data_IF_781288235457
#
_entry.id   IF_781288235457
#
_cell.length_a   1.000
_cell.length_b   1.000
_cell.length_c   1.000
_cell.angle_alpha   90.00
_cell.angle_beta   90.00
_cell.angle_gamma   90.00
#
_symmetry.space_group_name_H-M   'P 1'
#
loop_
_entity.id
_entity.type
_entity.pdbx_description
1 polymer ?
#
# COMPACT_ATOMS: atom_id res chain seq x y z
N UNK A 1 18.38 12.87 4.47
CA UNK A 1 18.36 13.06 3.15
C UNK A 1 16.38 12.96 2.83
N UNK A 2 15.59 12.11 3.47
CA UNK A 2 14.55 11.12 2.34
C UNK A 2 13.75 12.20 2.90
N UNK A 3 13.30 13.10 4.41
CA UNK A 3 12.18 13.51 4.17
C UNK A 3 12.25 15.30 3.37
N UNK A 4 13.57 15.62 3.55
CA UNK A 4 13.57 16.93 2.12
C UNK A 4 13.55 16.74 1.04
N UNK A 5 13.66 15.22 0.64
CA UNK A 5 13.34 15.19 -0.52
C UNK A 5 11.90 14.71 -1.14
N UNK A 6 10.72 14.12 -0.31
CA UNK A 6 9.73 14.08 -0.04
C UNK A 6 9.06 15.40 0.24
N UNK A 7 9.31 16.18 0.94
CA UNK A 7 9.05 17.67 1.32
C UNK A 7 8.93 18.54 0.07
N UNK A 8 10.02 18.30 -1.20
CA UNK A 8 10.13 18.67 -2.31
C UNK A 8 9.25 18.37 -3.10
N UNK A 9 9.04 16.81 -3.63
CA UNK A 9 8.00 16.58 -4.45
C UNK A 9 6.71 17.16 -3.88
N UNK A 10 6.54 17.01 -2.68
CA UNK A 10 5.04 17.65 -2.58
C UNK A 10 4.49 18.70 -2.77
N UNK A 11 5.95 19.68 -2.14
CA UNK A 11 5.92 21.43 -2.53
C UNK A 11 5.62 21.57 -4.40
N UNK A 12 6.27 20.77 -5.19
CA UNK A 12 5.72 20.23 -6.77
C UNK A 12 4.56 20.25 -7.38
N UNK A 13 4.14 19.41 -6.39
CA UNK A 13 3.27 18.49 -6.45
C UNK A 13 1.77 19.76 -6.47
N UNK A 14 2.12 20.12 -5.37
CA UNK A 14 1.10 21.50 -4.73
C UNK A 14 1.40 22.53 -5.71
N UNK A 15 2.42 22.95 -6.07
CA UNK A 15 2.95 24.30 -7.26
C UNK A 15 2.34 24.33 -8.10
N UNK A 16 2.12 22.84 -8.85
CA UNK A 16 1.42 22.56 -10.06
C UNK A 16 0.01 22.79 -10.01
N UNK A 17 -0.80 22.51 -8.83
CA UNK A 17 -1.91 22.51 -8.80
C UNK A 17 -2.64 24.10 -9.55
N UNK A 18 -3.59 24.06 -10.35
CA UNK A 18 -3.88 25.65 -10.92
C UNK A 18 -5.12 26.24 -9.54
N UNK A 19 -4.51 27.18 -9.22
CA UNK A 19 -4.60 28.28 -8.02
C UNK A 19 -5.84 29.16 -8.72
N UNK A 20 -6.36 29.07 -9.78
CA UNK A 20 -7.10 30.35 -10.22
C UNK A 20 -8.31 29.67 -10.91
N UNK A 21 -9.40 30.34 -10.84
CA UNK A 21 -10.85 29.69 -11.36
C UNK A 21 -10.72 29.34 -12.85
N UNK A 22 -10.51 30.27 -13.77
CA UNK A 22 -10.63 30.14 -14.74
C UNK A 22 -9.36 28.68 -15.09
N UNK A 23 -8.26 28.47 -14.83
CA UNK A 23 -7.61 27.48 -14.94
C UNK A 23 -7.97 25.87 -14.47
N UNK A 24 -8.74 26.24 -13.48
CA UNK A 24 -9.40 24.98 -12.86
C UNK A 24 -10.70 24.37 -14.12
N UNK A 25 -11.55 25.76 -14.39
CA UNK A 25 -12.38 25.10 -15.48
C UNK A 25 -12.01 24.37 -16.13
N UNK A 26 -10.81 25.03 -17.16
CA UNK A 26 -9.86 24.39 -18.52
C UNK A 26 -9.07 23.01 -17.92
N UNK A 27 -9.32 22.92 -16.64
CA UNK A 27 -8.83 21.67 -16.10
C UNK A 27 -9.96 20.57 -16.22
N UNK A 28 -11.05 21.03 -15.46
CA UNK A 28 -12.26 20.51 -15.32
C UNK A 28 -12.82 19.94 -16.81
N UNK A 29 -13.07 20.70 -18.09
CA UNK A 29 -13.49 20.08 -19.28
C UNK A 29 -11.99 19.40 -19.56
N UNK A 30 -10.93 19.43 -19.41
CA UNK A 30 -9.95 17.94 -19.67
C UNK A 30 -10.39 17.09 -19.20
N UNK A 31 -10.66 16.87 -18.17
CA UNK A 31 -10.66 15.82 -17.01
C UNK A 31 -12.69 15.78 -17.55
N UNK A 32 -13.23 16.05 -17.94
CA UNK A 32 -14.29 15.56 -18.09
C UNK A 32 -14.17 14.86 -19.64
N UNK A 33 -13.52 15.43 -20.59
CA UNK A 33 -13.04 15.77 -21.66
C UNK A 33 -12.50 13.43 -21.58
N UNK A 34 -11.83 13.56 -21.01
CA UNK A 34 -10.83 12.47 -20.72
C UNK A 34 -11.69 11.22 -20.00
N UNK A 35 -12.37 11.53 -19.07
CA UNK A 35 -13.30 10.79 -18.13
C UNK A 35 -14.47 9.80 -19.14
N UNK A 36 -15.26 11.36 -20.20
CA UNK A 36 -15.91 10.21 -21.47
C UNK A 36 -15.26 9.10 -22.05
N UNK A 37 -14.09 9.22 -22.61
CA UNK A 37 -12.89 8.63 -23.53
C UNK A 37 -12.99 7.54 -22.80
N UNK A 38 -12.75 7.30 -21.21
CA UNK A 38 -12.14 6.30 -20.64
C UNK A 38 -13.53 5.23 -20.52
N UNK A 39 -15.00 5.74 -20.29
CA UNK A 39 -15.83 5.19 -20.33
C UNK A 39 -16.18 4.71 -21.48
N UNK A 40 -16.18 5.61 -22.79
CA UNK A 40 -16.42 5.20 -24.06
C UNK A 40 -15.10 3.89 -24.54
N UNK A 41 -13.69 3.87 -23.90
CA UNK A 41 -13.29 2.88 -23.73
C UNK A 41 -13.46 1.58 -22.96
N UNK A 42 -13.83 1.57 -22.11
CA UNK A 42 -14.61 0.25 -21.48
C UNK A 42 -15.27 -0.23 -21.52
N UNK A 43 -16.56 0.40 -22.41
CA UNK A 43 -17.49 0.12 -23.10
C UNK A 43 -17.27 -0.70 -24.26
N UNK A 44 -16.04 -0.29 -25.34
CA UNK A 44 -15.63 -1.45 -26.22
C UNK A 44 -14.40 -2.68 -25.76
N UNK A 45 -14.17 -2.03 -24.51
CA UNK A 45 -12.93 -3.18 -24.25
C UNK A 45 -13.53 -3.42 -22.65
N UNK A 46 -14.31 -4.05 -22.83
CA UNK A 46 -14.72 -4.64 -21.24
C UNK A 46 -14.04 -5.49 -20.38
N UNK A 47 -13.40 -6.22 -21.52
CA UNK A 47 -12.20 -6.91 -20.21
C UNK A 47 -11.32 -6.78 -19.79
N UNK A 48 -10.09 -5.96 -20.87
CA UNK A 48 -9.61 -4.85 -20.50
C UNK A 48 -9.95 -4.21 -19.34
N UNK A 49 -11.29 -3.26 -19.17
CA UNK A 49 -11.50 -2.54 -18.06
C UNK A 49 -11.19 -2.83 -16.78
N UNK A 50 -12.23 -4.26 -16.81
CA UNK A 50 -12.34 -5.57 -15.66
C UNK A 50 -11.10 -6.01 -15.07
N UNK A 51 -10.01 -6.33 -15.41
CA UNK A 51 -9.03 -6.40 -14.88
C UNK A 51 -8.03 -5.00 -14.66
N UNK A 52 -8.24 -3.87 -15.05
CA UNK A 52 -8.00 -2.71 -14.63
C UNK A 52 -8.05 -2.22 -13.35
N UNK A 53 -9.53 -2.55 -13.52
CA UNK A 53 -10.41 -2.20 -11.74
C UNK A 53 -10.11 -3.21 -10.81
N UNK A 54 -9.58 -4.86 -11.06
CA UNK A 54 -9.17 -5.72 -10.24
C UNK A 54 -7.86 -5.33 -9.78
N UNK A 55 -6.91 -4.81 -10.37
CA UNK A 55 -5.68 -4.00 -10.03
C UNK A 55 -6.21 -2.95 -9.50
N UNK A 56 -6.66 -2.29 -10.03
CA UNK A 56 -6.66 -0.49 -9.23
C UNK A 56 -7.39 -0.43 -8.14
N UNK A 57 -8.43 -1.77 -7.79
CA UNK A 57 -8.84 -1.70 -6.73
C UNK A 57 -7.49 -2.28 -5.33
N UNK A 58 -6.96 -2.74 -5.90
CA UNK A 58 -5.35 -3.23 -4.51
C UNK A 58 -4.58 -2.48 -4.26
N UNK A 59 -4.45 -1.06 -5.64
CA UNK A 59 -3.63 -0.07 -5.50
C UNK A 59 -4.35 0.68 -4.43
N UNK A 60 -5.67 0.90 -4.40
CA UNK A 60 -6.71 1.98 -3.89
C UNK A 60 -6.45 1.31 -2.41
N UNK A 61 -6.24 -0.30 -1.97
CA UNK A 61 -6.44 -0.62 -0.59
C UNK A 61 -5.22 -0.41 -0.30
N UNK A 62 -3.67 -0.34 -0.75
CA UNK A 62 -2.76 -0.19 -0.50
C UNK A 62 -2.41 1.54 -0.20
N UNK A 63 -3.25 2.49 -1.00
CA UNK A 63 -3.23 3.40 -0.81
C UNK A 63 -3.71 3.85 0.78
N UNK A 64 -4.95 3.52 0.83
CA UNK A 64 -6.01 3.98 1.96
C UNK A 64 -5.07 3.53 3.30
N UNK A 65 -4.61 1.87 3.46
CA UNK A 65 -3.56 1.97 4.53
C UNK A 65 -2.51 2.78 4.78
N UNK A 66 -1.67 3.00 3.37
CA UNK A 66 -0.28 3.82 3.47
C UNK A 66 -1.09 5.16 3.96
N UNK A 67 -1.97 5.65 3.89
CA UNK A 67 -2.44 7.23 3.86
C UNK A 67 -2.86 7.01 5.72
N UNK A 68 -3.88 6.10 6.34
CA UNK A 68 -3.81 5.99 7.13
C UNK A 68 -2.61 5.69 8.50
N UNK A 69 -1.53 4.73 8.22
CA UNK A 69 -0.39 4.49 8.59
C UNK A 69 0.26 6.29 8.96
N UNK A 70 0.31 7.14 7.44
CA UNK A 70 1.10 8.04 7.66
C UNK A 70 0.34 9.15 8.64
N UNK A 71 -1.27 9.16 8.45
CA UNK A 71 -1.84 10.07 9.58
C UNK A 71 -1.53 9.58 11.29
N UNK A 72 -1.39 8.31 11.60
CA UNK A 72 -1.29 7.72 12.45
C UNK A 72 -0.05 8.34 12.96
N UNK A 73 0.72 8.25 12.26
CA UNK A 73 1.99 8.46 12.69
C UNK A 73 2.46 9.69 13.05
N UNK A 74 1.85 10.75 12.10
CA UNK A 74 2.14 12.26 12.18
C UNK A 74 1.34 12.76 13.81
N UNK A 75 0.03 11.95 14.14
CA UNK A 75 -0.63 12.05 15.40
C UNK A 75 -0.43 11.27 16.04
N UNK A 76 0.53 10.50 16.76
CA UNK A 76 1.49 9.87 17.31
C UNK A 76 2.69 11.30 17.98
N UNK A 77 3.15 11.77 17.22
CA UNK A 77 4.52 12.35 16.86
C UNK A 77 3.87 14.16 17.53
N UNK A 78 2.62 14.30 17.08
CA UNK A 78 2.02 15.40 17.46
C UNK A 78 1.57 15.50 19.44
N UNK A 79 1.06 14.43 19.61
CA UNK A 79 0.76 14.06 20.99
C UNK A 79 1.90 14.21 22.21
N UNK A 80 3.19 14.28 21.16
CA UNK A 80 4.73 13.68 21.99
C UNK A 80 5.43 14.85 23.03
N UNK A 81 4.67 15.57 23.72
CA UNK A 81 4.91 16.61 24.97
C UNK A 81 4.29 17.03 26.18
N UNK A 82 4.04 15.44 26.50
CA UNK A 82 4.47 16.17 27.88
C UNK A 82 4.92 14.09 28.17
N UNK A 83 5.47 13.85 29.27
CA UNK A 83 6.01 12.87 29.88
C UNK A 83 5.40 11.41 29.58
N UNK A 84 5.88 10.02 29.60
CA UNK A 84 5.49 9.48 30.68
C UNK A 84 3.45 9.08 30.94
N UNK A 85 3.12 7.86 29.87
CA UNK A 85 2.41 7.10 30.33
C UNK A 85 3.28 5.80 30.24
N UNK A 86 3.88 5.24 31.39
CA UNK A 86 4.32 3.71 31.77
C UNK A 86 2.89 2.87 31.61
N UNK A 87 2.72 1.92 31.31
CA UNK A 87 1.90 0.61 31.23
C UNK A 87 0.92 0.82 29.95
N UNK A 88 1.20 0.07 28.82
CA UNK A 88 1.34 -1.65 29.08
C UNK A 88 2.23 -2.17 28.18
N UNK A 89 3.84 -2.77 28.59
CA UNK A 89 4.55 -3.32 27.82
C UNK A 89 4.22 -4.60 27.66
N UNK A 90 3.00 -4.90 27.13
CA UNK A 90 2.54 -6.32 26.83
C UNK A 90 3.56 -6.86 26.07
N UNK A 91 4.34 -7.71 26.46
CA UNK A 91 5.63 -8.18 26.06
C UNK A 91 4.88 -9.50 25.16
N UNK A 92 4.16 -9.03 24.63
CA UNK A 92 3.78 -10.50 23.97
C UNK A 92 4.48 -10.73 22.21
N UNK A 93 5.43 -11.58 22.02
CA UNK A 93 5.85 -11.80 21.15
C UNK A 93 5.07 -11.18 19.70
N UNK A 94 5.55 -10.29 18.81
CA UNK A 94 4.67 -10.08 17.60
C UNK A 94 4.34 -11.29 16.66
N UNK A 95 3.40 -11.72 17.06
CA UNK A 95 3.32 -12.88 15.97
C UNK A 95 2.72 -12.71 14.83
N UNK A 96 3.30 -12.52 13.65
CA UNK A 96 2.76 -12.24 12.06
C UNK A 96 1.54 -12.83 12.25
N UNK A 97 0.61 -12.78 11.71
CA UNK A 97 -0.74 -12.88 11.05
C UNK A 97 -0.09 -14.31 10.14
N UNK A 98 -0.31 -15.74 10.94
CA UNK A 98 -0.40 -16.89 10.14
C UNK A 98 -1.81 -16.84 9.58
N UNK A 99 -1.42 -16.43 7.93
CA UNK A 99 -2.53 -17.42 7.19
C UNK A 99 -2.77 -18.56 7.61
N UNK A 100 -3.04 -18.98 8.31
CA UNK A 100 -3.89 -20.74 8.54
C UNK A 100 -4.76 -21.08 7.35
N UNK A 101 -4.94 -20.69 5.89
CA UNK A 101 -4.91 -21.49 5.06
C UNK A 101 -4.90 -23.05 5.47
N UNK A 102 -5.37 -22.99 6.63
CA UNK A 102 -6.22 -24.98 6.42
C UNK A 102 -6.79 -25.19 5.76
N UNK A 103 -6.99 -24.77 3.92
CA UNK A 103 -7.77 -25.34 3.31
C UNK A 103 -6.77 -25.53 1.92
N UNK A 104 -5.87 -25.98 2.43
CA UNK A 104 -4.83 -26.63 1.49
C UNK A 104 -4.56 -28.34 1.63
N UNK A 105 -4.85 -28.85 0.31
CA UNK A 105 -4.34 -30.22 -0.24
C UNK A 105 -2.79 -30.65 0.20
N UNK A 106 -1.67 -29.67 0.72
CA UNK A 106 -0.47 -29.65 1.25
C UNK A 106 -0.02 -30.48 2.13
N UNK A 107 0.13 -31.48 2.05
CA UNK A 107 1.13 -32.52 3.21
C UNK A 107 2.19 -31.71 3.71
N UNK A 108 3.01 -32.00 5.21
CA UNK A 108 3.62 -31.26 5.73
C UNK A 108 4.89 -31.73 4.93
N UNK A 109 5.24 -32.51 4.07
CA UNK A 109 6.42 -32.60 3.20
C UNK A 109 6.43 -32.34 2.03
N UNK A 110 4.94 -31.31 1.80
CA UNK A 110 5.17 -30.56 0.33
C UNK A 110 5.50 -28.89 0.76
N UNK A 111 5.85 -28.38 2.11
CA UNK A 111 6.24 -27.36 2.69
C UNK A 111 7.76 -27.28 2.86
N UNK A 112 8.26 -28.73 2.66
CA UNK A 112 9.76 -28.50 2.24
C UNK A 112 10.36 -27.71 1.35
N UNK A 113 11.03 -26.48 1.64
CA UNK A 113 11.70 -25.69 -0.20
C UNK A 113 12.87 -27.04 -0.37
N UNK A 114 12.12 -26.93 -1.58
CA UNK A 114 13.06 -28.10 -1.97
C UNK A 114 14.80 -28.00 -2.49
N UNK A 115 14.60 -26.49 -2.46
CA UNK A 115 15.74 -25.93 -2.30
C UNK A 115 16.88 -25.68 -1.64
N UNK A 116 16.63 -25.90 -0.50
CA UNK A 116 17.37 -26.37 0.77
C UNK A 116 17.89 -27.69 0.67
N UNK A 117 19.45 -27.96 -0.06
CA UNK A 117 19.80 -28.98 -0.05
C UNK A 117 20.03 -30.04 1.25
N UNK A 118 20.02 -31.33 1.15
CA UNK A 118 19.96 -32.43 2.07
C UNK A 118 21.08 -31.95 3.32
N UNK A 119 20.62 -31.68 4.60
CA UNK A 119 21.09 -31.84 5.85
C UNK A 119 22.38 -33.05 6.14
N UNK A 120 23.32 -32.58 5.65
CA UNK A 120 24.54 -33.92 5.88
C UNK A 120 24.86 -33.95 7.26
N UNK A 121 24.02 -35.02 7.43
CA UNK A 121 23.69 -35.64 9.26
C UNK A 121 25.72 -36.05 9.03
N UNK A 122 26.53 -34.68 9.82
CA UNK A 122 28.00 -35.35 9.90
C UNK A 122 27.91 -35.83 11.17
N UNK A 123 27.97 -37.56 10.80
CA UNK A 123 28.61 -38.77 11.72
C UNK A 123 29.48 -38.08 12.59
N UNK A 124 29.29 -38.51 14.19
CA UNK A 124 29.66 -38.43 15.07
C UNK A 124 31.32 -39.54 14.78
N UNK A 125 32.67 -38.89 14.48
CA UNK A 125 33.18 -40.03 14.79
C UNK A 125 34.56 -39.15 15.60
#
# INVERSE_FOLDING_TARGET
MGLLRTAIIVAIGVAVLPSDHEQQQRLYERAGATAQWVVTFCDRNAGTCAKGSEYWSVFVAKAQFGAKLAYDMMRDRQGGASETAAADHDDRPYKPAVLEREMGTLTPLDKEPAWRGKKSSKGSI
#
